data_IF_733853224574
#
_entry.id   IF_733853224574
#
_cell.length_a   1.000
_cell.length_b   1.000
_cell.length_c   1.000
_cell.angle_alpha   90.00
_cell.angle_beta   90.00
_cell.angle_gamma   90.00
#
_symmetry.space_group_name_H-M   'P 1'
#
loop_
_entity.id
_entity.type
_entity.pdbx_description
1 polymer ?
#
# COMPACT_ATOMS: atom_id res chain seq x y z
N UNK A 1 7.90 -2.16 -19.54
CA UNK A 1 6.79 -1.85 -19.70
C UNK A 1 6.24 -0.48 -19.11
N UNK A 2 5.56 -0.01 -20.02
CA UNK A 2 4.66 1.32 -20.05
C UNK A 2 4.45 1.91 -18.81
N UNK A 3 3.81 3.00 -18.52
CA UNK A 3 3.59 3.26 -17.06
C UNK A 3 1.90 2.51 -17.25
N UNK A 4 1.19 3.01 -18.16
CA UNK A 4 -0.32 2.72 -18.33
C UNK A 4 -0.57 1.42 -18.32
N UNK A 5 0.30 0.25 -18.76
CA UNK A 5 0.31 -1.40 -18.55
C UNK A 5 0.42 -1.80 -16.93
N UNK A 6 1.34 -0.59 -15.90
CA UNK A 6 1.25 -1.13 -14.42
C UNK A 6 0.13 -0.44 -13.78
N UNK A 7 -0.52 0.56 -14.64
CA UNK A 7 -1.91 0.76 -13.76
C UNK A 7 -3.21 0.15 -13.88
N UNK A 8 -3.14 0.22 -15.41
CA UNK A 8 -4.02 -1.01 -15.54
C UNK A 8 -3.79 -2.64 -15.22
N UNK A 9 -2.54 -3.13 -15.01
CA UNK A 9 -2.42 -4.18 -14.33
C UNK A 9 -2.93 -4.35 -13.14
N UNK A 10 -2.69 -3.45 -12.18
CA UNK A 10 -3.11 -2.63 -10.66
C UNK A 10 -4.48 -2.28 -10.66
N UNK A 11 -4.86 -2.08 -11.56
CA UNK A 11 -6.77 -1.97 -11.47
C UNK A 11 -7.49 -3.20 -11.74
N UNK A 12 -6.76 -3.81 -12.93
CA UNK A 12 -7.39 -5.57 -12.92
C UNK A 12 -6.86 -6.56 -11.92
N UNK A 13 -6.26 -6.51 -11.23
CA UNK A 13 -6.16 -7.12 -9.88
C UNK A 13 -6.68 -6.81 -9.22
N UNK A 14 -6.73 -5.08 -8.65
CA UNK A 14 -7.38 -5.18 -7.56
C UNK A 14 -8.83 -5.38 -7.85
N UNK A 15 -9.47 -5.49 -9.00
CA UNK A 15 -10.84 -5.96 -9.68
C UNK A 15 -10.71 -7.50 -9.25
N UNK A 16 -10.09 -8.17 -9.64
CA UNK A 16 -9.92 -9.58 -9.54
C UNK A 16 -9.88 -9.97 -8.00
N UNK A 17 -8.85 -9.26 -7.10
CA UNK A 17 -9.07 -9.65 -5.71
C UNK A 17 -10.20 -9.00 -5.18
N UNK A 18 -10.75 -7.88 -5.08
CA UNK A 18 -12.09 -7.80 -4.69
C UNK A 18 -13.06 -8.35 -5.37
N UNK A 19 -13.34 -8.62 -6.15
CA UNK A 19 -14.14 -9.98 -6.45
C UNK A 19 -13.90 -11.19 -5.95
N UNK A 20 -12.66 -11.97 -5.77
CA UNK A 20 -12.56 -12.89 -4.70
C UNK A 20 -12.39 -12.64 -3.32
N UNK A 21 -12.50 -11.57 -2.77
CA UNK A 21 -12.70 -10.94 -1.37
C UNK A 21 -14.43 -10.70 -1.18
N UNK A 22 -15.20 -10.71 -2.52
CA UNK A 22 -16.33 -10.30 -2.08
C UNK A 22 -17.34 -12.13 -2.17
N UNK A 23 -16.47 -13.06 -2.59
CA UNK A 23 -16.88 -13.96 -2.96
C UNK A 23 -16.95 -15.13 -1.56
N UNK A 24 -15.73 -14.99 -1.10
CA UNK A 24 -15.17 -15.18 0.53
C UNK A 24 -16.29 -14.69 1.68
N UNK A 25 -16.18 -13.42 1.35
CA UNK A 25 -18.00 -12.89 1.95
C UNK A 25 -18.78 -13.15 2.06
N UNK A 26 -19.13 -13.41 0.41
CA UNK A 26 -20.70 -14.17 0.48
C UNK A 26 -21.06 -15.47 1.18
N UNK A 27 -19.54 -16.21 0.46
CA UNK A 27 -19.89 -17.65 1.31
C UNK A 27 -19.74 -17.71 2.96
N UNK A 28 -18.95 -16.57 3.59
CA UNK A 28 -18.68 -16.43 5.48
C UNK A 28 -20.07 -15.79 5.49
N UNK A 29 -20.95 -15.09 5.13
CA UNK A 29 -21.84 -13.91 5.07
C UNK A 29 -23.11 -14.86 5.22
N UNK A 30 -23.93 -16.17 4.33
CA UNK A 30 -24.54 -17.28 4.30
C UNK A 30 -24.11 -18.24 5.19
N UNK A 31 -23.40 -18.51 6.56
CA UNK A 31 -23.66 -18.52 7.25
C UNK A 31 -23.79 -17.89 8.69
N UNK A 32 -25.28 -18.01 9.41
CA UNK A 32 -25.58 -17.16 10.23
C UNK A 32 -25.62 -17.63 11.38
N UNK A 33 -25.42 -19.06 11.91
CA UNK A 33 -24.46 -19.25 13.27
C UNK A 33 -23.13 -19.33 13.24
N UNK A 34 -22.14 -19.11 12.63
CA UNK A 34 -20.31 -18.68 12.50
C UNK A 34 -20.03 -18.98 14.35
N UNK A 35 -19.12 -19.50 13.94
CA UNK A 35 -18.25 -20.01 15.24
C UNK A 35 -17.53 -18.58 15.15
N UNK A 36 -16.84 -18.12 16.58
CA UNK A 36 -16.07 -17.02 16.45
C UNK A 36 -15.08 -16.70 15.86
N UNK A 37 -14.04 -17.77 15.29
CA UNK A 37 -13.11 -17.87 14.11
C UNK A 37 -13.87 -17.34 12.99
N UNK A 38 -14.70 -17.61 12.09
CA UNK A 38 -15.13 -17.46 11.07
C UNK A 38 -16.17 -16.17 11.66
N UNK A 39 -16.59 -15.56 12.48
CA UNK A 39 -17.01 -14.04 12.59
C UNK A 39 -15.82 -12.95 12.54
N UNK A 40 -15.06 -13.81 12.52
CA UNK A 40 -13.54 -12.90 13.37
C UNK A 40 -12.50 -12.44 11.46
N UNK A 41 -12.85 -13.94 10.62
CA UNK A 41 -12.53 -13.87 9.45
C UNK A 41 -13.58 -13.11 8.93
N UNK A 42 -14.52 -12.94 8.91
CA UNK A 42 -15.68 -11.74 8.14
C UNK A 42 -15.09 -10.44 8.62
N UNK A 43 -15.15 -10.34 9.50
CA UNK A 43 -14.60 -8.38 9.86
C UNK A 43 -13.32 -8.45 9.13
N UNK A 44 -12.23 -9.45 8.85
CA UNK A 44 -11.17 -9.38 8.39
C UNK A 44 -11.00 -8.97 6.36
N UNK A 45 -12.31 -9.93 6.16
CA UNK A 45 -12.81 -9.67 4.99
C UNK A 45 -13.39 -8.56 4.60
N UNK A 46 -14.61 -8.06 5.12
CA UNK A 46 -14.73 -6.61 5.02
C UNK A 46 -13.85 -5.73 5.09
N UNK A 47 -12.68 -5.64 5.92
CA UNK A 47 -11.83 -4.66 6.06
C UNK A 47 -11.02 -4.63 4.88
N UNK A 48 -10.81 -5.69 4.40
CA UNK A 48 -9.89 -5.96 3.38
C UNK A 48 -10.57 -5.42 2.07
N UNK A 49 -11.52 -5.30 2.09
CA UNK A 49 -12.59 -4.78 1.03
C UNK A 49 -12.59 -3.68 0.58
N UNK A 50 -12.51 -2.92 1.75
CA UNK A 50 -12.77 -1.41 1.62
C UNK A 50 -11.24 -1.08 1.23
N UNK A 51 -10.25 -1.52 1.31
CA UNK A 51 -8.88 -1.22 1.10
C UNK A 51 -8.70 -1.42 -0.35
N UNK A 52 -9.07 -2.54 -0.83
CA UNK A 52 -8.81 -3.19 -2.37
C UNK A 52 -10.27 -1.80 -3.70
N UNK A 53 -11.37 -1.44 -2.51
CA UNK A 53 -12.01 -0.74 -3.37
C UNK A 53 -11.03 1.10 -3.13
N UNK A 54 -10.29 1.18 -2.08
CA UNK A 54 -9.96 2.51 -2.21
C UNK A 54 -8.85 2.33 -2.98
N UNK A 55 -7.49 1.62 -3.26
CA UNK A 55 -6.95 0.81 -4.27
C UNK A 55 -7.06 0.82 -5.87
N UNK A 56 -8.39 0.09 -5.77
CA UNK A 56 -9.24 0.39 -7.69
C UNK A 56 -9.54 1.81 -8.05
N UNK A 57 -10.16 2.86 -6.55
CA UNK A 57 -10.46 3.95 -7.11
C UNK A 57 -9.32 4.48 -7.19
N UNK A 58 -8.20 4.98 -6.38
CA UNK A 58 -6.91 5.71 -6.64
C UNK A 58 -6.29 5.52 -8.06
N UNK A 59 -5.81 3.75 -8.53
CA UNK A 59 -5.63 3.76 -9.71
C UNK A 59 -6.29 3.88 -10.90
N UNK A 60 -8.00 3.82 -10.61
CA UNK A 60 -8.95 4.15 -11.44
C UNK A 60 -9.21 5.36 -11.98
N UNK A 61 -8.95 6.51 -11.01
CA UNK A 61 -9.55 8.06 -10.97
C UNK A 61 -8.59 8.65 -12.21
N UNK A 62 -7.37 8.40 -12.61
CA UNK A 62 -6.33 8.75 -12.95
C UNK A 62 -6.37 8.22 -14.53
N UNK A 63 -6.69 9.56 -14.94
CA UNK A 63 -6.69 9.51 -16.59
C UNK A 63 -5.63 10.08 -16.84
N UNK A 64 -4.86 10.88 -15.95
CA UNK A 64 -3.35 11.65 -15.88
C UNK A 64 -2.40 10.55 -15.30
N UNK A 65 -2.65 9.68 -16.11
CA UNK A 65 -0.90 8.56 -15.28
C UNK A 65 0.08 9.35 -15.64
N UNK A 66 0.55 10.39 -15.37
CA UNK A 66 2.12 10.84 -15.45
C UNK A 66 2.54 9.79 -15.67
N UNK A 67 3.58 9.33 -16.36
CA UNK A 67 4.83 8.61 -16.85
C UNK A 67 5.54 8.42 -15.24
N UNK A 68 5.61 9.33 -14.41
CA UNK A 68 5.95 9.41 -13.05
C UNK A 68 5.50 8.00 -12.03
N UNK A 69 4.17 8.64 -11.64
CA UNK A 69 3.15 7.49 -10.61
C UNK A 69 3.35 6.31 -11.52
N UNK A 70 3.30 5.36 -12.93
CA UNK A 70 3.32 4.43 -13.09
C UNK A 70 4.35 3.76 -13.41
N UNK A 71 5.85 4.05 -13.11
CA UNK A 71 7.29 3.17 -13.50
C UNK A 71 7.05 2.79 -12.14
N UNK A 72 6.29 3.10 -11.09
CA UNK A 72 6.81 2.03 -9.81
C UNK A 72 6.70 0.69 -9.54
N UNK A 73 7.45 -0.05 -10.18
CA UNK A 73 7.53 -1.07 -9.57
C UNK A 73 7.66 -1.58 -7.99
N UNK A 74 6.46 -1.29 -7.89
CA UNK A 74 6.14 -1.41 -6.17
C UNK A 74 6.09 -2.78 -5.83
N UNK A 75 5.79 -4.05 -6.94
CA UNK A 75 5.37 -4.73 -6.65
C UNK A 75 3.66 -5.12 -6.26
N UNK A 76 3.05 -4.09 -6.12
CA UNK A 76 1.51 -3.99 -6.05
C UNK A 76 1.06 -4.84 -7.15
N UNK A 77 0.95 -4.67 -8.39
CA UNK A 77 0.32 -5.55 -8.93
C UNK A 77 0.07 -7.21 -8.70
N UNK A 78 1.43 -7.70 -8.19
CA UNK A 78 2.31 -9.15 -7.99
C UNK A 78 1.14 -9.92 -6.52
N UNK A 79 1.68 -8.42 -5.87
CA UNK A 79 0.62 -8.83 -4.27
C UNK A 79 -0.87 -9.07 -4.68
N UNK A 80 -1.43 -8.21 -5.56
CA UNK A 80 -2.73 -7.82 -5.15
C UNK A 80 -3.37 -9.33 -6.11
N UNK A 81 -2.64 -9.67 -7.04
CA UNK A 81 -3.13 -10.94 -7.62
C UNK A 81 -2.71 -12.46 -6.40
N UNK A 82 -1.88 -12.02 -5.71
CA UNK A 82 -1.43 -13.28 -4.98
C UNK A 82 -2.60 -13.07 -3.67
N UNK A 83 -3.20 -11.51 -3.28
CA UNK A 83 -4.39 -11.52 -2.55
C UNK A 83 -5.42 -12.06 -3.00
N UNK A 84 -5.71 -11.90 -4.33
CA UNK A 84 -6.92 -12.51 -4.94
C UNK A 84 -7.34 -14.10 -4.86
N UNK A 85 -5.82 -14.90 -5.04
CA UNK A 85 -5.49 -16.09 -5.37
C UNK A 85 -6.30 -16.80 -4.10
N UNK A 86 -5.57 -16.33 -3.12
CA UNK A 86 -5.10 -16.75 -1.64
C UNK A 86 -6.88 -16.88 -0.99
N UNK A 87 -7.60 -15.92 -1.46
CA UNK A 87 -8.80 -15.43 -1.16
C UNK A 87 -10.19 -16.48 -1.46
N UNK A 88 -9.64 -16.87 -2.93
CA UNK A 88 -10.45 -17.69 -3.75
C UNK A 88 -9.97 -19.57 -3.01
N UNK A 89 -8.96 -19.75 -2.59
CA UNK A 89 -8.35 -21.05 -2.39
C UNK A 89 -8.86 -21.08 -0.64
N UNK A 90 -9.25 -19.85 -0.58
CA UNK A 90 -9.76 -20.04 1.24
C UNK A 90 -11.22 -20.15 0.97
N UNK A 91 -11.74 -19.19 -0.13
CA UNK A 91 -13.42 -19.44 -0.29
C UNK A 91 -13.62 -20.96 -0.72
N UNK A 92 -13.06 -21.81 -1.38
CA UNK A 92 -13.18 -22.87 -2.05
C UNK A 92 -12.46 -24.12 -0.62
N UNK A 93 -11.52 -23.51 0.13
CA UNK A 93 -11.56 -24.92 1.11
C UNK A 93 -13.09 -24.19 2.74
N UNK A 94 -13.14 -23.03 2.70
CA UNK A 94 -14.63 -23.26 3.59
C UNK A 94 -15.76 -23.69 2.92
N UNK A 95 -16.48 -23.68 1.91
CA UNK A 95 -16.96 -24.33 1.03
C UNK A 95 -16.80 -25.78 1.33
N UNK A 96 -15.71 -26.15 1.14
CA UNK A 96 -15.49 -27.78 0.94
C UNK A 96 -15.86 -28.03 2.64
N UNK A 97 -15.72 -27.57 3.58
CA UNK A 97 -15.59 -27.63 5.04
C UNK A 97 -17.47 -27.75 5.46
N UNK A 98 -18.11 -27.20 4.76
CA UNK A 98 -19.40 -26.36 4.86
C UNK A 98 -20.03 -27.30 3.72
N UNK A 99 -19.73 -27.95 3.47
CA UNK A 99 -20.47 -28.55 2.19
C UNK A 99 -21.72 -29.36 2.48
N UNK A 100 -22.11 -29.68 3.48
CA UNK A 100 -23.19 -30.26 4.04
C UNK A 100 -24.09 -29.60 4.46
N UNK A 101 -23.63 -28.26 4.71
CA UNK A 101 -24.63 -27.03 5.53
C UNK A 101 -25.54 -26.63 4.22
N UNK A 102 -27.26 -26.25 4.73
CA UNK A 102 -27.89 -26.31 3.70
C UNK A 102 -29.02 -25.06 4.20
N UNK A 103 -29.42 -23.74 3.56
CA UNK A 103 -30.66 -22.96 3.84
C UNK A 103 -30.14 -21.85 4.91
N UNK A 104 -28.53 -21.56 4.95
CA UNK A 104 -27.81 -20.93 5.69
C UNK A 104 -27.46 -21.08 6.99
N UNK A 105 -28.00 -22.72 7.49
CA UNK A 105 -27.46 -23.12 8.62
C UNK A 105 -25.81 -24.12 8.39
N UNK A 106 -25.24 -23.80 9.25
CA UNK A 106 -24.23 -24.72 9.16
C UNK A 106 -24.75 -26.22 9.92
N UNK A 107 -24.40 -27.32 9.33
CA UNK A 107 -25.39 -28.66 9.95
C UNK A 107 -23.86 -29.43 11.12
N UNK A 108 -24.89 -29.46 12.45
CA UNK A 108 -23.85 -30.35 13.56
C UNK A 108 -22.54 -30.79 13.40
N UNK A 109 -22.61 -31.45 12.30
CA UNK A 109 -20.85 -31.59 12.03
C UNK A 109 -20.47 -30.44 11.22
N UNK A 110 -20.65 -29.76 10.60
CA UNK A 110 -19.60 -28.53 9.93
C UNK A 110 -19.41 -27.75 10.68
N UNK A 111 -20.68 -27.50 11.54
CA UNK A 111 -20.09 -27.01 13.01
C UNK A 111 -19.03 -27.29 13.54
N UNK A 112 -19.06 -28.75 13.88
CA UNK A 112 -18.01 -28.95 14.96
C UNK A 112 -16.44 -29.18 14.11
N UNK A 113 -17.27 -29.51 12.79
CA UNK A 113 -15.91 -29.84 12.17
C UNK A 113 -15.05 -28.14 11.67
N UNK A 114 -15.91 -26.82 11.46
CA UNK A 114 -15.07 -25.76 11.70
C UNK A 114 -14.53 -25.26 13.00
N UNK A 115 -15.04 -25.66 13.89
CA UNK A 115 -15.12 -25.10 15.17
C UNK A 115 -13.92 -25.74 15.84
N UNK A 116 -13.96 -27.21 15.88
CA UNK A 116 -12.77 -27.73 16.28
C UNK A 116 -11.56 -28.10 15.75
N UNK A 117 -11.95 -28.92 14.52
CA UNK A 117 -10.78 -29.64 13.35
C UNK A 117 -10.10 -28.12 12.33
N UNK A 118 -10.97 -27.49 12.17
CA UNK A 118 -9.91 -26.25 10.95
C UNK A 118 -9.41 -24.83 12.06
N UNK A 119 -10.11 -25.25 13.33
CA UNK A 119 -10.45 -23.83 14.37
C UNK A 119 -8.60 -23.00 14.13
N UNK A 120 -7.21 -23.95 14.12
CA UNK A 120 -6.11 -23.18 14.40
C UNK A 120 -5.89 -22.54 12.58
N UNK A 121 -6.50 -23.30 11.59
CA UNK A 121 -6.06 -23.28 10.30
C UNK A 121 -6.66 -21.36 9.84
N UNK A 122 -8.42 -21.60 10.75
CA UNK A 122 -8.95 -20.68 10.56
C UNK A 122 -8.45 -19.29 11.21
N UNK A 123 -7.56 -19.70 12.07
CA UNK A 123 -6.82 -18.84 12.90
C UNK A 123 -5.82 -18.56 12.31
N UNK A 124 -5.32 -19.00 11.62
CA UNK A 124 -4.05 -18.67 10.46
C UNK A 124 -4.49 -18.19 9.00
N UNK A 125 -5.62 -18.12 8.60
CA UNK A 125 -6.04 -17.23 7.54
C UNK A 125 -6.49 -16.01 8.13
N UNK A 126 -7.31 -15.92 9.48
CA UNK A 126 -7.45 -14.32 9.79
C UNK A 126 -5.80 -13.71 9.59
N UNK A 127 -4.89 -14.67 10.65
CA UNK A 127 -3.34 -13.38 10.24
C UNK A 127 -2.99 -13.17 8.83
N UNK A 128 -3.23 -14.09 7.95
CA UNK A 128 -2.80 -13.78 6.56
C UNK A 128 -3.68 -12.86 5.75
N UNK A 129 -4.90 -12.69 6.17
CA UNK A 129 -5.90 -11.38 5.79
C UNK A 129 -5.99 -10.52 6.48
N UNK A 130 -5.06 -10.50 7.56
CA UNK A 130 -4.55 -8.84 8.69
C UNK A 130 -3.20 -8.69 7.32
N UNK A 131 -2.26 -10.00 7.32
CA UNK A 131 -1.27 -9.48 6.45
C UNK A 131 -1.45 -8.81 4.86
N UNK A 132 -2.07 -9.41 4.51
CA UNK A 132 -2.64 -8.93 2.75
C UNK A 132 -2.99 -7.35 3.65
N UNK A 133 -3.72 -7.36 4.43
CA UNK A 133 -4.57 -5.87 4.27
C UNK A 133 -3.73 -4.39 4.71
N UNK A 134 -2.68 -4.97 5.56
CA UNK A 134 -1.53 -4.38 6.04
C UNK A 134 -0.36 -3.85 4.83
N UNK A 135 -0.32 -4.82 4.30
CA UNK A 135 0.52 -4.66 2.38
C UNK A 135 -0.19 -3.90 1.94
N UNK A 136 -1.12 -4.31 1.29
CA UNK A 136 -1.94 -3.57 0.76
C UNK A 136 -1.92 -1.92 1.01
N UNK A 137 -2.37 -1.54 2.52
CA UNK A 137 -2.79 -0.30 2.75
C UNK A 137 -1.12 0.84 2.72
N UNK A 138 -0.27 -0.26 3.10
CA UNK A 138 0.83 0.79 2.99
C UNK A 138 1.61 1.06 1.48
N UNK A 139 1.41 0.17 0.72
CA UNK A 139 1.03 0.15 -0.77
C UNK A 139 0.58 1.13 -1.37
N UNK A 140 -0.89 1.07 -0.83
CA UNK A 140 -1.62 2.27 -1.10
C UNK A 140 -1.00 3.87 -0.41
N UNK A 141 -0.66 3.99 0.73
CA UNK A 141 0.15 5.21 0.99
C UNK A 141 1.32 5.37 0.34
N UNK A 142 1.77 4.51 -0.53
CA UNK A 142 3.19 4.86 -1.26
C UNK A 142 2.86 5.00 -2.43
N UNK A 143 1.65 4.66 -3.07
CA UNK A 143 0.83 5.44 -4.21
C UNK A 143 0.17 6.90 -4.06
N UNK A 144 -0.30 6.59 -3.28
CA UNK A 144 -0.82 8.29 -2.61
C UNK A 144 0.51 9.19 -2.29
N UNK A 145 1.36 8.57 -1.90
CA UNK A 145 2.63 9.58 -1.55
C UNK A 145 3.15 10.18 -3.00
N UNK A 146 3.29 9.13 -4.16
CA UNK A 146 3.99 9.22 -4.92
C UNK A 146 3.16 10.45 -6.12
N UNK A 147 1.48 10.65 -5.74
CA UNK A 147 0.22 11.26 -6.55
C UNK A 147 0.69 12.64 -5.65
N UNK A 148 0.89 12.88 -4.50
CA UNK A 148 0.86 13.71 -3.78
C UNK A 148 2.00 14.84 -3.90
N UNK A 149 3.79 14.39 -4.30
CA UNK A 149 4.90 14.60 -3.98
C UNK A 149 5.14 14.99 -5.49
N UNK A 150 4.76 14.69 -6.65
CA UNK A 150 4.62 15.26 -7.79
C UNK A 150 4.25 17.44 -7.27
N UNK A 151 3.76 17.60 -6.18
CA UNK A 151 4.06 18.75 -5.70
C UNK A 151 4.95 19.34 -4.27
N UNK A 152 5.23 18.64 -3.74
CA UNK A 152 5.85 18.75 -2.29
C UNK A 152 7.20 18.56 -1.65
N UNK A 153 8.04 19.57 -1.55
CA UNK A 153 9.30 19.46 -1.01
C UNK A 153 10.05 18.93 -0.13
N UNK A 154 8.94 18.04 0.71
CA UNK A 154 8.93 17.08 1.89
C UNK A 154 8.74 15.45 1.58
N UNK A 155 9.57 15.48 0.08
CA UNK A 155 9.25 14.21 -0.77
C UNK A 155 10.30 13.09 0.11
N UNK A 156 11.77 13.36 0.17
CA UNK A 156 12.10 12.38 0.81
C UNK A 156 12.17 12.18 2.62
N UNK A 157 11.76 13.02 2.94
CA UNK A 157 11.10 12.71 4.47
C UNK A 157 9.91 12.09 4.59
N UNK A 158 8.62 11.87 4.10
CA UNK A 158 8.03 11.04 3.97
C UNK A 158 8.00 9.53 3.06
N UNK A 159 8.87 9.88 2.06
CA UNK A 159 9.28 8.63 1.79
C UNK A 159 10.26 7.60 2.46
N UNK A 160 11.09 8.38 3.37
CA UNK A 160 11.97 7.98 4.61
C UNK A 160 10.70 7.19 5.49
N UNK A 161 9.96 7.87 6.22
CA UNK A 161 8.85 7.22 6.80
C UNK A 161 7.86 6.18 6.22
N UNK A 162 7.89 6.02 5.15
CA UNK A 162 7.50 4.80 4.36
C UNK A 162 8.35 3.77 4.51
N UNK A 163 9.40 4.38 3.88
CA UNK A 163 10.52 2.81 4.12
C UNK A 163 10.45 2.60 5.63
N UNK A 164 10.20 2.78 6.80
CA UNK A 164 10.29 2.69 8.12
C UNK A 164 9.54 2.00 8.19
N UNK A 165 8.23 2.28 7.78
CA UNK A 165 7.19 1.18 8.71
C UNK A 165 6.76 0.09 7.45
N UNK A 166 7.65 0.01 6.07
CA UNK A 166 7.64 -1.06 5.12
C UNK A 166 9.24 -2.41 6.09
N UNK A 167 9.76 -1.32 6.34
CA UNK A 167 11.16 -2.42 6.92
C UNK A 167 10.37 -2.73 8.66
N UNK A 168 9.70 -1.99 9.40
CA UNK A 168 9.30 -2.75 10.75
C UNK A 168 8.22 -3.87 10.39
N UNK A 169 7.39 -3.54 9.35
CA UNK A 169 6.42 -4.62 9.28
C UNK A 169 7.02 -5.96 8.27
N UNK A 170 8.09 -5.95 7.51
CA UNK A 170 8.96 -7.06 7.09
C UNK A 170 9.88 -7.69 7.95
N UNK A 171 10.32 -6.88 9.29
CA UNK A 171 10.79 -7.73 10.19
C UNK A 171 9.90 -8.82 10.81
N UNK A 172 8.09 -7.90 11.08
CA UNK A 172 7.08 -8.49 11.62
C UNK A 172 6.71 -9.74 10.78
N UNK A 173 6.94 -9.85 9.55
CA UNK A 173 6.86 -11.05 8.58
C UNK A 173 7.65 -11.80 9.13
N UNK A 174 8.81 -11.81 8.97
CA UNK A 174 10.21 -12.46 9.02
C UNK A 174 10.04 -13.08 10.03
N UNK A 175 9.58 -12.68 11.62
CA UNK A 175 9.58 -13.38 13.38
C UNK A 175 8.66 -14.26 12.88
N UNK A 176 7.08 -14.12 12.06
CA UNK A 176 6.48 -15.37 11.45
C UNK A 176 6.59 -16.10 10.95
N UNK A 177 7.66 -16.25 9.78
CA UNK A 177 7.64 -17.16 9.16
C UNK A 177 9.07 -17.65 9.70
N UNK A 178 9.99 -17.37 10.66
CA UNK A 178 10.79 -17.84 11.53
C UNK A 178 9.83 -18.97 12.25
N UNK A 179 8.98 -18.36 13.06
CA UNK A 179 8.03 -19.03 14.17
C UNK A 179 7.43 -20.26 13.00
N UNK A 180 7.15 -20.25 12.37
CA UNK A 180 6.23 -20.61 11.19
C UNK A 180 7.15 -22.01 10.47
N UNK A 181 8.41 -21.95 10.57
CA UNK A 181 9.21 -22.88 10.00
C UNK A 181 9.73 -23.69 10.95
N UNK A 182 9.92 -23.13 12.56
CA UNK A 182 9.88 -23.82 13.33
C UNK A 182 8.72 -24.93 13.70
N UNK A 183 7.94 -24.39 13.84
CA UNK A 183 6.57 -25.99 13.70
C UNK A 183 6.37 -26.39 12.74
N UNK A 184 6.79 -26.10 11.90
CA UNK A 184 7.06 -27.24 10.10
C UNK A 184 7.99 -28.64 10.81
N UNK A 185 8.60 -27.66 11.02
CA UNK A 185 10.05 -28.83 11.59
C UNK A 185 9.89 -29.61 12.95
N UNK A 186 8.95 -28.97 13.56
CA UNK A 186 8.08 -29.90 14.77
C UNK A 186 7.46 -30.82 14.37
N UNK A 187 6.77 -30.99 13.52
CA UNK A 187 5.73 -31.45 12.65
C UNK A 187 6.35 -32.11 12.07
N UNK A 188 7.48 -31.84 10.95
CA UNK A 188 7.87 -33.04 10.32
C UNK A 188 8.46 -34.07 11.50
N UNK A 189 8.56 -33.71 12.33
CA UNK A 189 9.22 -34.90 13.12
C UNK A 189 8.28 -35.63 13.80
N UNK A 190 7.35 -36.16 13.24
CA UNK A 190 5.98 -36.70 14.02
C UNK A 190 5.33 -37.72 13.27
N UNK A 191 6.43 -37.63 12.14
CA UNK A 191 6.13 -38.55 10.91
C UNK A 191 4.79 -38.19 9.88
N UNK A 192 4.00 -39.36 8.93
CA UNK A 192 3.41 -39.36 8.12
C UNK A 192 2.16 -39.63 7.50
N UNK A 193 1.26 -39.16 9.05
CA UNK A 193 -0.06 -39.43 8.95
C UNK A 193 -0.60 -38.29 8.28
N UNK A 194 -1.74 -38.76 7.65
CA UNK A 194 -2.72 -37.63 6.55
C UNK A 194 -2.87 -36.55 7.32
N UNK A 195 -2.88 -36.32 8.61
CA UNK A 195 -3.53 -35.05 9.80
C UNK A 195 -2.21 -34.20 9.74
N UNK A 196 -1.16 -34.78 9.44
CA UNK A 196 0.25 -34.15 9.95
C UNK A 196 0.30 -33.82 8.39
N UNK A 197 0.08 -34.47 7.60
CA UNK A 197 0.25 -33.87 5.80
C UNK A 197 -0.43 -33.05 5.62
N UNK A 198 -1.40 -32.79 5.58
CA UNK A 198 -2.79 -31.95 5.85
C UNK A 198 -2.22 -30.50 6.39
N UNK A 199 -1.86 -31.04 7.55
CA UNK A 199 -1.24 -29.47 8.77
C UNK A 199 -0.25 -28.69 7.99
N UNK A 200 1.15 -29.90 7.52
CA UNK A 200 2.21 -28.78 6.85
C UNK A 200 1.56 -28.45 5.52
N UNK A 201 0.82 -28.87 4.87
CA UNK A 201 0.25 -28.29 3.45
C UNK A 201 -0.56 -26.79 3.99
N UNK A 202 -1.26 -26.37 5.07
CA UNK A 202 -1.44 -25.43 5.49
C UNK A 202 -0.15 -24.83 6.22
N UNK A 203 0.86 -24.80 6.66
CA UNK A 203 1.74 -24.02 7.07
C UNK A 203 2.60 -23.72 5.87
N UNK A 204 2.62 -24.74 4.45
CA UNK A 204 2.91 -24.42 3.82
C UNK A 204 2.57 -23.33 2.76
N UNK A 205 1.46 -23.21 2.66
CA UNK A 205 0.41 -21.97 1.95
C UNK A 205 0.37 -20.99 3.16
N UNK A 206 0.93 -20.96 4.05
CA UNK A 206 0.98 -19.62 5.40
C UNK A 206 2.74 -19.25 4.79
N UNK A 207 3.13 -19.53 4.57
CA UNK A 207 5.08 -19.97 4.20
C UNK A 207 5.05 -18.91 3.08
N UNK A 208 4.37 -19.23 2.01
CA UNK A 208 4.28 -18.67 0.79
C UNK A 208 4.05 -17.20 0.69
N UNK A 209 2.67 -17.21 1.24
CA UNK A 209 1.89 -15.79 1.89
C UNK A 209 3.31 -14.67 2.38
N UNK A 210 3.72 -14.62 3.42
CA UNK A 210 4.82 -14.35 3.93
C UNK A 210 6.02 -14.16 3.17
N UNK A 211 6.25 -15.02 2.45
CA UNK A 211 7.57 -14.80 1.58
C UNK A 211 7.21 -13.76 0.45
N UNK A 212 5.73 -13.92 -0.06
CA UNK A 212 4.91 -13.04 -1.29
C UNK A 212 5.65 -11.47 -0.60
N UNK A 213 5.06 -11.21 0.61
CA UNK A 213 4.62 -10.33 1.40
C UNK A 213 6.09 -9.59 1.66
N UNK A 214 7.25 -10.24 2.01
CA UNK A 214 8.71 -9.95 2.23
C UNK A 214 9.22 -9.46 0.69
N UNK A 215 8.99 -10.29 -0.07
CA UNK A 215 9.56 -9.61 -1.54
C UNK A 215 8.32 -8.70 -1.89
N UNK A 216 7.32 -8.36 -1.93
CA UNK A 216 6.47 -6.78 -1.49
C UNK A 216 7.60 -5.91 -0.91
N UNK A 217 7.61 -5.83 0.40
CA UNK A 217 8.27 -4.80 1.21
C UNK A 217 9.46 -4.42 0.51
N UNK A 218 10.49 -5.51 0.45
CA UNK A 218 12.04 -5.13 -0.40
C UNK A 218 11.67 -4.37 -1.41
N UNK A 219 10.59 -4.84 -2.69
CA UNK A 219 10.57 -4.25 -3.71
C UNK A 219 10.30 -2.63 -3.52
N UNK A 220 9.62 -2.61 -2.61
CA UNK A 220 8.83 -0.97 -2.87
C UNK A 220 9.83 -0.28 -1.74
N UNK A 221 10.65 -1.13 -0.68
CA UNK A 221 11.46 -0.60 -0.10
C UNK A 221 13.08 -0.20 -0.99
N UNK A 222 13.15 -0.89 -2.02
CA UNK A 222 14.18 -0.75 -2.84
C UNK A 222 13.92 0.41 -4.18
N UNK A 223 12.53 0.83 -4.63
CA UNK A 223 12.18 1.50 -5.14
C UNK A 223 12.11 2.71 -4.58
N UNK A 224 11.54 2.87 -3.47
CA UNK A 224 11.66 4.23 -2.28
C UNK A 224 12.64 4.61 -2.55
N UNK A 225 14.06 4.07 -1.97
CA UNK A 225 15.22 4.59 -1.55
C UNK A 225 16.03 4.86 -3.20
N UNK A 226 15.80 4.16 -3.59
CA UNK A 226 16.12 4.50 -5.19
C UNK A 226 16.04 5.92 -5.62
N UNK A 227 14.53 6.24 -5.67
CA UNK A 227 13.91 7.34 -6.20
C UNK A 227 14.07 8.34 -5.44
N UNK A 228 14.41 8.18 -3.87
CA UNK A 228 14.77 9.07 -2.78
C UNK A 228 16.42 9.36 -2.91
N UNK A 229 17.39 8.66 -3.72
CA UNK A 229 18.68 8.39 -3.86
C UNK A 229 18.97 9.54 -5.40
N UNK A 230 17.71 9.44 -6.03
CA UNK A 230 18.05 10.73 -7.28
C UNK A 230 17.88 11.71 -6.93
N UNK A 231 17.42 12.09 -6.09
CA UNK A 231 16.91 13.20 -5.52
C UNK A 231 18.06 13.37 -4.64
N UNK A 232 19.61 14.73 -4.69
CA UNK A 232 20.15 15.16 -4.08
C UNK A 232 20.44 16.65 -4.21
N UNK A 233 20.14 17.50 -2.99
CA UNK A 233 20.26 18.04 -2.79
C UNK A 233 21.04 18.98 -1.72
N UNK A 234 21.76 20.01 -2.06
CA UNK A 234 22.90 20.58 -0.43
C UNK A 234 22.57 22.12 -1.11
N UNK A 235 22.01 22.35 0.09
CA UNK A 235 21.39 23.90 0.24
C UNK A 235 22.18 24.50 0.99
N UNK A 236 23.03 25.58 1.27
CA UNK A 236 23.60 26.42 1.90
C UNK A 236 22.77 27.35 3.25
N UNK A 237 22.79 28.31 3.42
CA UNK A 237 22.49 28.87 4.70
C UNK A 237 21.44 30.00 3.50
N UNK A 238 20.32 30.03 3.67
CA UNK A 238 18.87 30.88 3.34
C UNK A 238 18.52 31.80 4.50
N UNK A 239 19.31 32.99 4.23
CA UNK A 239 18.75 33.82 4.96
C UNK A 239 17.37 35.09 4.23
N UNK A 240 17.00 35.22 5.06
CA UNK A 240 15.70 36.54 4.17
C UNK A 240 15.57 37.57 5.69
N UNK A 241 15.27 38.96 4.60
CA UNK A 241 15.11 39.95 5.71
C UNK A 241 14.09 40.81 5.18
N UNK A 242 13.76 42.04 6.03
CA UNK A 242 12.51 43.26 5.72
C UNK A 242 11.36 42.63 4.83
N UNK A 243 11.03 41.44 4.96
CA UNK A 243 9.67 41.02 4.08
C UNK A 243 9.81 40.83 2.70
N UNK A 244 11.23 39.82 2.80
CA UNK A 244 11.58 39.43 1.58
C UNK A 244 11.34 37.58 1.64
N UNK A 245 11.25 36.88 0.46
CA UNK A 245 10.95 35.91 0.06
C UNK A 245 11.83 34.97 -0.49
N UNK A 246 12.41 34.42 -0.14
CA UNK A 246 13.46 33.15 -0.65
C UNK A 246 12.67 31.49 -0.91
N UNK A 247 12.66 31.13 -2.29
CA UNK A 247 12.09 29.67 -2.66
C UNK A 247 13.56 29.02 -3.22
N UNK A 248 13.83 28.01 -2.06
CA UNK A 248 15.49 27.27 -2.33
C UNK A 248 15.24 26.09 -2.43
N UNK A 249 15.55 25.09 -3.51
CA UNK A 249 15.36 23.78 -3.58
C UNK A 249 14.79 23.76 -5.00
N UNK A 250 14.04 22.37 -5.09
CA UNK A 250 13.11 22.04 -5.79
C UNK A 250 11.53 22.40 -5.45
N UNK A 251 10.76 23.30 -6.70
CA UNK A 251 9.69 23.80 -5.79
C UNK A 251 8.12 23.69 -6.86
N UNK A 252 7.34 22.76 -6.77
CA UNK A 252 6.02 22.81 -8.03
C UNK A 252 6.59 22.10 -8.94
N UNK A 253 7.30 20.92 -8.73
CA UNK A 253 7.55 20.23 -9.92
C UNK A 253 6.52 19.00 -10.29
N UNK A 254 5.28 19.49 -11.45
CA UNK A 254 4.50 18.59 -11.92
C UNK A 254 5.32 17.50 -12.69
N UNK A 255 4.92 16.14 -11.90
CA UNK A 255 5.64 15.00 -12.37
C UNK A 255 6.79 14.59 -13.21
N UNK A 256 7.44 13.91 -12.47
CA UNK A 256 8.88 12.91 -12.77
C UNK A 256 9.85 12.87 -12.22
N UNK A 257 10.64 11.53 -12.63
CA UNK A 257 11.82 11.26 -12.02
C UNK A 257 12.81 12.23 -12.30
N UNK A 258 12.98 13.23 -11.10
CA UNK A 258 14.37 14.23 -11.30
C UNK A 258 15.55 12.99 -10.43
N UNK A 259 16.44 12.59 -11.64
CA UNK A 259 17.62 12.78 -11.02
C UNK A 259 18.40 14.00 -11.16
N UNK A 260 18.75 14.37 -9.66
CA UNK A 260 19.08 15.82 -9.93
C UNK A 260 19.86 15.58 -8.52
N UNK A 261 21.57 16.12 -8.53
CA UNK A 261 21.88 16.47 -7.89
C UNK A 261 22.39 18.02 -8.24
N UNK A 262 21.79 18.77 -7.36
CA UNK A 262 22.28 20.61 -6.65
C UNK A 262 22.78 20.38 -5.54
N UNK A 263 23.32 21.21 -5.87
CA UNK A 263 24.53 21.89 -4.84
C UNK A 263 23.88 23.50 -5.56
N UNK A 264 23.17 24.02 -3.77
CA UNK A 264 23.06 25.23 -4.11
C UNK A 264 23.60 26.26 -2.84
N UNK A 265 24.84 27.10 -3.19
CA UNK A 265 25.31 27.73 -2.44
C UNK A 265 24.06 29.18 -1.38
N UNK A 266 24.84 29.54 -0.14
CA UNK A 266 24.10 30.72 0.28
C UNK A 266 23.12 31.17 -0.12
N UNK A 267 21.42 31.69 -0.11
CA UNK A 267 20.99 32.07 -0.87
C UNK A 267 20.23 33.31 0.28
N UNK A 268 20.80 34.78 0.10
CA UNK A 268 19.76 35.87 0.90
C UNK A 268 19.69 36.86 0.21
N UNK A 269 18.24 37.44 0.97
CA UNK A 269 17.31 38.26 0.10
C UNK A 269 17.05 39.37 1.36
N UNK A 270 16.37 40.61 0.48
CA UNK A 270 16.40 42.12 1.38
C UNK A 270 15.59 42.95 0.87
N UNK A 271 15.16 43.90 1.63
CA UNK A 271 14.42 44.98 1.20
C UNK A 271 12.91 44.29 0.08
N UNK A 272 12.58 43.54 0.94
CA UNK A 272 10.88 43.39 0.19
C UNK A 272 11.63 42.40 -1.25
N UNK A 273 12.37 41.74 -1.22
CA UNK A 273 12.71 41.29 -2.41
C UNK A 273 12.44 39.62 -2.55
N UNK A 274 11.98 39.16 -3.47
CA UNK A 274 11.26 37.73 -3.79
C UNK A 274 12.62 37.04 -4.68
N UNK A 275 13.22 35.80 -4.47
CA UNK A 275 14.24 34.99 -4.91
C UNK A 275 13.75 33.46 -4.85
N UNK A 276 13.93 33.03 -6.18
CA UNK A 276 13.67 31.37 -6.25
C UNK A 276 15.12 30.58 -6.91
N UNK A 277 15.90 30.11 -6.46
CA UNK A 277 16.59 29.10 -6.32
C UNK A 277 16.46 28.00 -6.80
N UNK A 278 16.56 27.58 -7.51
CA UNK A 278 16.35 25.69 -7.89
C UNK A 278 15.84 25.82 -9.12
N UNK A 279 15.04 24.24 -8.76
CA UNK A 279 14.22 24.16 -10.37
C UNK A 279 12.51 23.74 -9.89
N UNK A 280 11.91 24.65 -11.18
CA UNK A 280 10.48 24.60 -10.81
C UNK A 280 10.00 24.34 -11.87
N UNK A 281 8.69 23.48 -12.23
CA UNK A 281 7.98 23.74 -13.18
C UNK A 281 6.77 25.04 -13.35
N UNK A 282 6.35 25.43 -14.20
CA UNK A 282 5.54 26.30 -14.87
C UNK A 282 4.62 25.78 -14.35
N UNK A 283 3.47 26.39 -13.13
CA UNK A 283 2.23 25.89 -12.66
C UNK A 283 1.34 27.31 -11.43
N UNK A 284 2.52 27.86 -10.98
CA UNK A 284 1.88 29.05 -10.57
C UNK A 284 2.84 30.12 -10.52
N UNK A 285 1.90 31.61 -10.85
CA UNK A 285 2.82 32.46 -10.41
C UNK A 285 3.05 32.74 -9.33
N UNK A 286 4.12 33.38 -8.63
CA UNK A 286 4.71 33.89 -7.43
C UNK A 286 3.43 35.12 -7.34
N UNK A 287 2.86 34.71 -6.51
CA UNK A 287 1.78 35.86 -5.81
C UNK A 287 2.53 36.62 -4.51
N UNK A 288 3.10 37.79 -4.75
CA UNK A 288 3.71 38.55 -3.39
C UNK A 288 2.56 38.27 -2.36
N UNK A 289 2.68 37.85 -1.15
CA UNK A 289 1.61 38.64 0.27
C UNK A 289 1.42 40.16 0.11
N UNK A 290 0.78 40.72 -0.18
CA UNK A 290 0.89 42.44 -0.26
C UNK A 290 0.38 42.96 -1.32
N UNK A 291 -0.02 42.33 -2.21
CA UNK A 291 -0.43 43.58 -3.50
C UNK A 291 -2.22 43.56 -2.58
N UNK A 292 -2.45 44.52 -2.25
CA UNK A 292 -4.55 44.80 -1.91
C UNK A 292 -4.73 44.94 -3.59
N UNK A 293 -5.65 44.62 -3.90
CA UNK A 293 -6.81 44.72 -5.05
C UNK A 293 -6.28 46.10 -5.04
N UNK A 294 -5.93 46.86 -5.47
CA UNK A 294 -6.04 47.80 -6.53
C UNK A 294 -7.81 47.78 -7.40
N UNK A 295 -8.60 47.73 -6.86
CA UNK A 295 -9.52 47.79 -8.08
C UNK A 295 -9.40 49.29 -8.60
N UNK A 296 -9.69 48.33 -10.47
CA UNK A 296 -9.33 49.32 -11.51
C UNK A 296 -10.38 50.60 -11.79
N UNK A 297 -10.84 50.71 -10.46
CA UNK A 297 -11.90 52.15 -10.79
C UNK A 297 -11.04 52.94 -9.87
N UNK A 298 -9.91 53.41 -9.31
CA UNK A 298 -9.76 55.00 -9.35
C UNK A 298 -8.90 55.88 -10.41
N UNK A 299 -8.97 55.00 -11.29
CA UNK A 299 -8.41 56.29 -12.86
C UNK A 299 -9.45 56.76 -12.97
N UNK A 300 -10.08 57.48 -12.86
CA UNK A 300 -11.18 58.69 -14.08
C UNK A 300 -11.56 59.68 -12.97
N UNK A 301 -10.77 60.38 -11.96
CA UNK A 301 -11.33 61.74 -11.37
C UNK A 301 -10.06 62.65 -11.66
N UNK A 302 -9.93 63.09 -12.42
CA UNK A 302 -9.72 64.73 -12.76
C UNK A 302 -9.17 65.05 -13.83
#
# INVERSE_FOLDING_TARGET
>A
MSGFEVAAGAVGFAGFALQSVQQLASVIGDIKNAPEELAGIRREVSSLEAVLISIREEFGRNDTVSDASVRHGSGLPIYLDACGKDCQKWQQKIKGWTSHSTDGHLSKRDTLNVALVHKSTLKGFGDQLLQHKTALNLGLQMEQHYLSTARDANFVRASQQIVSQFSEDKERVESKLDQLQARFDDLQGLGTSDVVEAKLRDLRDQEGILKTAIKFYEQATTTLNSDAADVKQKIGKVTTEKGSQAEVGIVNTATGRFQMDQTIGDVSTSDGSNAFVGYRTAATSFRPRGTNDIDSDDFMKD
#
